data_IF_968764099012
#
_entry.id   IF_968764099012
#
_cell.length_a   1.000
_cell.length_b   1.000
_cell.length_c   1.000
_cell.angle_alpha   90.00
_cell.angle_beta   90.00
_cell.angle_gamma   90.00
#
_symmetry.space_group_name_H-M   'P 1'
#
loop_
_entity.id
_entity.type
_entity.pdbx_description
1 polymer ?
#
# COMPACT_ATOMS: atom_id res chain seq x y z
N UNK A 1 -10.53 3.78 5.78
CA UNK A 1 -11.53 4.42 5.21
C UNK A 1 -11.54 5.73 4.50
N UNK A 2 -11.40 5.74 2.89
CA UNK A 2 -11.27 7.17 2.66
C UNK A 2 -12.01 8.28 3.16
N UNK A 3 -11.63 9.64 3.87
CA UNK A 3 -12.34 10.56 3.71
C UNK A 3 -14.02 10.37 2.92
N UNK A 4 -14.97 10.95 4.02
CA UNK A 4 -16.62 10.95 3.24
C UNK A 4 -16.34 11.57 2.04
N UNK A 5 -15.88 12.80 1.56
CA UNK A 5 -15.68 13.71 0.71
C UNK A 5 -15.19 12.58 -0.26
N UNK A 6 -14.18 11.80 -0.55
CA UNK A 6 -13.20 10.92 -1.42
C UNK A 6 -14.59 9.67 -1.84
N UNK A 7 -15.08 9.04 -0.75
CA UNK A 7 -15.83 8.43 -0.93
C UNK A 7 -17.29 8.67 -1.95
N UNK A 8 -17.65 9.54 -1.62
CA UNK A 8 -18.83 10.53 -2.72
C UNK A 8 -18.92 10.51 -3.77
N UNK A 9 -17.40 10.77 -4.06
CA UNK A 9 -17.31 11.29 -5.88
C UNK A 9 -16.29 9.99 -6.47
N UNK A 10 -15.63 9.31 -5.51
CA UNK A 10 -14.83 8.24 -6.34
C UNK A 10 -15.45 6.76 -5.65
N UNK A 11 -16.24 7.10 -5.49
CA UNK A 11 -16.77 5.52 -5.00
C UNK A 11 -16.39 5.13 -3.63
N UNK A 12 -16.52 3.62 -3.04
CA UNK A 12 -15.99 3.17 -1.85
C UNK A 12 -14.30 2.24 -2.53
N UNK A 13 -13.99 2.50 -1.65
CA UNK A 13 -12.49 2.35 -1.14
C UNK A 13 -11.95 1.10 -2.13
N UNK A 14 -12.72 -0.15 -1.64
CA UNK A 14 -12.73 -0.88 -2.62
C UNK A 14 -12.69 -1.42 -3.97
N UNK A 15 -13.51 -0.33 -4.82
CA UNK A 15 -13.84 0.36 -6.24
C UNK A 15 -12.37 0.56 -7.03
N UNK A 16 -11.55 0.97 -6.28
CA UNK A 16 -10.36 1.53 -7.35
C UNK A 16 -9.56 0.04 -7.20
N UNK A 17 -9.60 -0.70 -6.36
CA UNK A 17 -8.85 -2.34 -6.43
C UNK A 17 -9.67 -2.77 -7.60
N UNK A 18 -11.20 -3.03 -7.54
CA UNK A 18 -12.34 -3.72 -8.32
C UNK A 18 -11.90 -3.00 -9.88
N UNK A 19 -11.97 -2.26 -10.24
CA UNK A 19 -12.17 -1.41 -11.77
C UNK A 19 -10.38 -2.25 -12.38
N UNK A 20 -9.57 -2.52 -11.58
CA UNK A 20 -8.19 -3.64 -11.94
C UNK A 20 -8.15 -4.79 -11.92
N UNK A 21 -9.20 -5.33 -11.23
CA UNK A 21 -8.85 -6.88 -10.68
C UNK A 21 -9.99 -7.49 -11.67
N UNK A 22 -11.44 -6.94 -11.49
CA UNK A 22 -12.29 -7.26 -12.17
C UNK A 22 -13.21 -7.58 -10.95
N UNK A 23 -14.69 -7.53 -10.87
CA UNK A 23 -15.54 -7.10 -9.65
C UNK A 23 -15.75 -8.70 -9.46
N UNK A 24 -15.89 -9.88 -10.50
CA UNK A 24 -16.46 -10.87 -10.78
C UNK A 24 -15.07 -12.19 -10.15
N UNK A 25 -14.42 -11.23 -10.07
CA UNK A 25 -12.69 -12.21 -9.78
C UNK A 25 -12.47 -12.11 -7.88
N UNK A 26 -13.09 -10.94 -7.85
CA UNK A 26 -12.62 -10.68 -6.35
C UNK A 26 -14.08 -10.36 -5.44
N UNK A 27 -13.19 -11.29 -3.99
CA UNK A 27 -14.49 -11.43 -2.71
C UNK A 27 -14.06 -9.99 -1.48
N UNK A 28 -14.53 -9.32 -1.40
CA UNK A 28 -14.32 -8.02 -0.63
C UNK A 28 -14.69 -8.63 0.91
N UNK A 29 -13.40 -8.58 1.58
CA UNK A 29 -13.79 -8.75 2.96
C UNK A 29 -13.30 -7.25 4.08
N UNK A 30 -14.63 -7.27 4.26
CA UNK A 30 -14.32 -6.32 5.66
C UNK A 30 -13.91 -6.58 7.12
N UNK A 31 -12.49 -6.61 6.74
CA UNK A 31 -11.84 -6.66 8.42
C UNK A 31 -12.36 -6.23 9.71
N UNK A 32 -12.84 -4.87 9.51
CA UNK A 32 -13.29 -4.86 10.99
C UNK A 32 -15.16 -5.39 11.45
N UNK A 33 -15.13 -6.11 10.61
CA UNK A 33 -16.15 -7.00 11.19
C UNK A 33 -15.69 -8.55 11.82
N UNK A 34 -14.35 -8.65 11.63
CA UNK A 34 -13.94 -9.48 12.19
C UNK A 34 -14.27 -10.91 11.86
N UNK A 35 -15.13 -11.23 10.38
CA UNK A 35 -15.09 -12.54 10.08
C UNK A 35 -14.35 -12.32 8.84
N UNK A 36 -13.58 -13.45 9.19
CA UNK A 36 -12.38 -13.94 7.85
C UNK A 36 -12.73 -15.35 8.01
N UNK A 37 -12.94 -15.35 6.15
CA UNK A 37 -13.06 -17.19 5.62
C UNK A 37 -11.64 -17.95 6.08
N UNK A 38 -12.12 -18.97 5.96
CA UNK A 38 -10.78 -19.43 5.14
C UNK A 38 -9.87 -19.06 4.45
N UNK A 39 -8.83 -18.76 4.09
CA UNK A 39 -8.13 -18.45 3.06
C UNK A 39 -7.77 -19.36 1.71
N UNK A 40 -8.77 -20.04 1.57
CA UNK A 40 -8.81 -20.37 -0.18
C UNK A 40 -9.70 -19.52 -1.39
N UNK A 41 -8.27 -18.80 -1.37
CA UNK A 41 -7.96 -18.20 -2.52
C UNK A 41 -7.23 -18.45 -3.33
N UNK A 42 -6.87 -17.87 -4.43
CA UNK A 42 -5.49 -17.31 -5.50
C UNK A 42 -4.25 -16.63 -5.04
N UNK A 43 -4.81 -15.50 -3.98
CA UNK A 43 -4.24 -14.22 -3.54
C UNK A 43 -4.70 -13.54 -2.68
N UNK A 44 -4.43 -12.21 -2.40
CA UNK A 44 -4.53 -11.59 -1.11
C UNK A 44 -4.50 -10.45 -0.93
N UNK A 45 -4.91 -9.38 -1.54
CA UNK A 45 -4.37 -7.96 -1.28
C UNK A 45 -5.12 -7.43 0.08
N UNK A 46 -4.28 -7.40 1.16
CA UNK A 46 -4.59 -6.44 2.19
C UNK A 46 -4.51 -4.59 1.40
N UNK A 47 -5.46 -3.78 1.86
CA UNK A 47 -5.65 -2.74 1.12
C UNK A 47 -5.17 -1.88 2.53
N UNK A 48 -5.18 -0.53 2.32
CA UNK A 48 -4.86 0.89 2.38
C UNK A 48 -5.90 1.08 3.81
N UNK A 49 -5.66 1.50 4.61
CA UNK A 49 -6.76 2.51 5.76
C UNK A 49 -6.31 3.29 6.71
N UNK A 50 -7.06 4.23 7.33
CA UNK A 50 -6.97 4.78 8.17
C UNK A 50 -6.39 4.59 9.57
N UNK A 51 -6.36 3.42 9.89
CA UNK A 51 -5.68 2.74 10.97
C UNK A 51 -4.31 2.68 11.37
N UNK A 52 -4.08 2.64 12.14
CA UNK A 52 -2.64 2.28 12.36
C UNK A 52 -2.44 1.04 12.47
N UNK A 53 -1.49 0.54 11.86
CA UNK A 53 -0.66 -1.23 11.89
C UNK A 53 -0.52 -1.45 13.16
N UNK A 54 0.08 -0.13 14.36
CA UNK A 54 0.18 -0.71 15.44
C UNK A 54 -1.36 -0.46 16.54
N UNK A 55 -2.58 -0.25 16.31
CA UNK A 55 -4.05 -0.19 16.78
C UNK A 55 -3.78 -1.64 17.36
N UNK A 56 -4.95 -1.61 18.46
CA UNK A 56 -4.80 -2.79 19.21
C UNK A 56 -6.13 -3.66 19.23
N UNK A 57 -6.95 -3.06 18.34
CA UNK A 57 -8.35 -3.28 17.74
C UNK A 57 -7.98 -4.63 17.52
N UNK A 58 -9.27 -5.66 18.47
CA UNK A 58 -9.63 -6.99 17.36
C UNK A 58 -9.39 -7.36 16.09
N UNK A 59 -10.18 -6.66 15.51
CA UNK A 59 -9.91 -7.30 14.11
C UNK A 59 -8.70 -7.13 13.37
N UNK A 60 -7.77 -6.48 14.21
CA UNK A 60 -6.34 -6.51 14.02
C UNK A 60 -5.41 -7.75 14.03
N UNK A 61 -5.46 -8.11 15.48
CA UNK A 61 -5.36 -9.77 15.67
C UNK A 61 -5.75 -10.64 14.80
N UNK A 62 -6.92 -10.90 14.76
CA UNK A 62 -7.69 -11.50 13.86
C UNK A 62 -7.50 -11.55 12.41
N UNK A 63 -6.97 -10.35 11.57
CA UNK A 63 -6.28 -10.14 10.91
C UNK A 63 -4.93 -10.56 10.23
N UNK A 64 -4.25 -10.31 11.25
CA UNK A 64 -2.87 -11.28 11.27
C UNK A 64 -2.97 -12.74 11.74
N UNK A 65 -4.02 -13.06 12.12
CA UNK A 65 -3.99 -14.57 12.30
C UNK A 65 -4.73 -15.45 10.96
N UNK A 66 -5.12 -14.58 9.93
CA UNK A 66 -5.49 -14.71 9.14
C UNK A 66 -4.91 -14.60 7.88
N UNK A 67 -3.63 -13.82 7.77
CA UNK A 67 -2.39 -13.88 7.17
C UNK A 67 -1.55 -14.50 7.24
N UNK A 68 -1.81 -15.27 8.85
CA UNK A 68 -0.31 -16.52 8.74
C UNK A 68 -1.39 -17.87 8.61
N UNK A 69 -2.52 -17.59 9.07
CA UNK A 69 -2.94 -19.12 8.05
C UNK A 69 -2.38 -19.14 6.79
N UNK A 70 -2.73 -17.60 5.61
CA UNK A 70 -2.83 -17.65 4.16
C UNK A 70 -1.44 -18.26 4.02
N UNK A 71 -0.54 -17.85 4.87
CA UNK A 71 1.23 -18.08 4.22
C UNK A 71 1.51 -19.75 4.49
N UNK A 72 0.56 -20.27 5.74
CA UNK A 72 0.69 -21.74 5.86
C UNK A 72 0.10 -22.57 4.76
N UNK A 73 -1.02 -22.06 4.22
CA UNK A 73 -1.70 -22.51 3.16
C UNK A 73 -0.89 -22.13 1.56
N UNK A 74 0.19 -21.26 2.22
CA UNK A 74 1.13 -21.05 0.53
C UNK A 74 0.35 -19.92 -0.70
N UNK A 75 -0.76 -19.16 0.10
CA UNK A 75 -1.33 -18.27 -0.57
C UNK A 75 -0.57 -16.75 -1.28
N UNK A 76 -0.27 -16.47 -2.35
CA UNK A 76 0.23 -15.20 -2.31
C UNK A 76 -0.34 -13.87 -1.77
N UNK A 77 0.62 -12.93 -0.92
CA UNK A 77 -0.22 -12.14 -0.10
C UNK A 77 0.36 -10.67 -0.54
N UNK A 78 -0.31 -9.56 -1.24
CA UNK A 78 0.09 -8.32 -1.30
C UNK A 78 -0.60 -6.86 -0.44
N UNK A 79 0.20 -6.31 0.29
CA UNK A 79 0.07 -5.60 1.00
C UNK A 79 0.44 -4.20 0.39
N UNK A 80 -0.35 -3.36 0.78
CA UNK A 80 -0.59 -1.69 0.19
C UNK A 80 -1.01 -0.59 1.80
N UNK A 81 0.31 0.30 1.77
CA UNK A 81 -0.16 1.26 2.39
C UNK A 81 0.20 1.26 3.54
N UNK A 82 -1.06 0.63 4.44
CA UNK A 82 -1.69 0.14 5.99
C UNK A 82 -1.71 -1.37 5.76
N UNK A 83 -1.56 -1.58 4.79
CA UNK A 83 -1.35 -3.53 4.41
C UNK A 83 0.01 -3.84 4.42
N UNK A 84 0.91 -3.00 3.69
CA UNK A 84 2.36 -3.07 3.97
C UNK A 84 3.14 -3.17 5.06
N UNK A 85 2.10 -1.90 6.22
CA UNK A 85 2.45 -1.84 7.67
C UNK A 85 2.08 -2.92 7.88
N UNK A 86 0.58 -3.55 7.85
CA UNK A 86 0.00 -4.56 8.95
C UNK A 86 1.17 -5.88 8.66
N UNK A 87 1.47 -6.13 7.23
CA UNK A 87 2.04 -7.62 7.23
C UNK A 87 3.74 -7.33 7.59
N UNK A 88 4.01 -5.85 7.67
CA UNK A 88 4.97 -6.32 8.11
C UNK A 88 4.89 -6.54 9.59
N UNK A 89 4.69 -6.04 10.51
CA UNK A 89 4.15 -6.33 11.75
C UNK A 89 3.59 -7.36 12.31
N UNK A 90 2.87 -8.40 11.27
CA UNK A 90 2.64 -9.89 11.39
C UNK A 90 3.47 -10.84 11.18
N UNK A 91 4.36 -10.39 10.36
CA UNK A 91 5.56 -11.13 10.28
C UNK A 91 7.33 -10.93 11.07
N UNK A 92 7.03 -9.78 12.26
CA UNK A 92 8.18 -9.02 12.98
C UNK A 92 8.60 -8.11 12.71
N UNK A 93 7.87 -7.80 11.81
CA UNK A 93 8.87 -6.06 11.29
C UNK A 93 8.52 -4.70 12.58
N UNK A 94 8.93 -3.52 12.40
CA UNK A 94 8.61 -2.88 13.22
C UNK A 94 8.16 -1.48 12.76
N UNK A 95 6.99 -0.62 12.98
CA UNK A 95 6.38 -0.08 12.44
C UNK A 95 6.14 1.49 13.59
N UNK A 96 6.64 2.69 12.39
CA UNK A 96 6.96 3.87 13.58
C UNK A 96 6.55 5.37 12.52
N UNK A 97 5.83 6.17 13.53
CA UNK A 97 6.04 7.48 12.86
C UNK A 97 6.79 7.77 12.02
N UNK A 98 6.69 7.98 10.57
CA UNK A 98 8.05 8.68 9.67
C UNK A 98 8.85 9.91 10.25
N UNK A 99 9.99 9.76 10.47
CA UNK A 99 10.90 10.94 11.30
C UNK A 99 10.60 12.00 10.33
N UNK A 100 10.45 11.84 8.95
CA UNK A 100 10.42 13.29 8.30
C UNK A 100 9.17 13.62 7.83
N UNK A 101 8.11 13.52 8.30
CA UNK A 101 6.88 13.76 8.31
C UNK A 101 5.99 12.84 7.57
N UNK A 102 5.00 13.23 7.04
CA UNK A 102 3.99 12.70 6.30
C UNK A 102 3.99 12.70 4.58
N UNK A 103 4.28 11.49 4.31
CA UNK A 103 4.15 12.04 2.26
C UNK A 103 3.05 11.74 1.99
N UNK A 104 2.45 12.68 1.17
CA UNK A 104 1.10 13.18 0.82
C UNK A 104 1.02 13.87 -1.05
N UNK A 105 0.58 13.20 -1.67
CA UNK A 105 1.10 13.84 -3.01
C UNK A 105 1.60 12.58 -3.96
N UNK A 106 2.14 12.99 -4.97
CA UNK A 106 3.05 12.45 -6.26
C UNK A 106 4.41 12.15 -6.03
N UNK A 107 5.13 11.30 -5.64
CA UNK A 107 6.73 11.32 -5.36
C UNK A 107 7.36 10.29 -6.07
N UNK A 108 8.89 10.29 -6.16
CA UNK A 108 9.57 9.73 -6.65
C UNK A 108 10.31 8.73 -5.93
N UNK A 109 9.71 7.10 -6.85
CA UNK A 109 10.16 5.50 -6.10
C UNK A 109 11.55 4.97 -6.85
N UNK A 110 12.55 4.42 -6.51
CA UNK A 110 13.28 4.07 -6.79
C UNK A 110 13.57 2.62 -6.63
N UNK A 111 13.64 1.86 -7.09
CA UNK A 111 14.17 0.26 -7.07
C UNK A 111 15.61 0.07 -6.32
N UNK A 112 15.22 -1.11 -5.68
CA UNK A 112 16.64 -1.27 -5.03
C UNK A 112 17.12 -2.28 -6.26
N UNK A 113 18.71 -2.96 -6.57
CA UNK A 113 19.02 -3.76 -7.15
C UNK A 113 18.18 -5.16 -7.09
N UNK A 114 17.64 -5.63 -5.78
CA UNK A 114 16.57 -6.52 -5.87
C UNK A 114 15.70 -6.48 -6.44
N UNK A 115 14.86 -4.96 -6.55
CA UNK A 115 13.93 -4.63 -6.76
C UNK A 115 13.37 -4.41 -8.61
N UNK A 116 14.89 -4.10 -9.01
CA UNK A 116 15.04 -4.55 -10.46
C UNK A 116 14.91 -6.26 -11.14
N UNK A 117 15.05 -6.79 -10.15
CA UNK A 117 15.20 -7.81 -10.39
C UNK A 117 13.59 -8.72 -9.82
N UNK A 118 12.76 -8.28 -8.81
CA UNK A 118 11.88 -8.48 -8.49
C UNK A 118 10.21 -8.86 -9.37
N UNK A 119 9.96 -9.75 -9.36
CA UNK A 119 8.25 -10.04 -10.29
C UNK A 119 7.39 -9.16 -10.42
N UNK A 120 7.19 -8.57 -9.07
CA UNK A 120 6.45 -7.58 -8.64
C UNK A 120 6.40 -6.03 -9.39
N UNK A 121 8.19 -5.84 -9.77
CA UNK A 121 8.52 -4.87 -10.59
C UNK A 121 8.66 -5.04 -12.32
N UNK A 122 8.30 -6.37 -12.47
CA UNK A 122 8.48 -6.42 -14.29
C UNK A 122 8.06 -5.59 -14.97
N UNK A 123 9.11 -5.11 -15.95
CA UNK A 123 9.50 -4.09 -16.96
C UNK A 123 8.33 -2.34 -16.18
N UNK A 124 8.84 -2.62 -15.42
CA UNK A 124 8.71 -1.01 -14.18
C UNK A 124 10.33 -0.61 -14.50
N UNK A 125 10.14 1.05 -14.67
CA UNK A 125 11.50 1.75 -14.58
C UNK A 125 12.27 1.89 -13.11
N UNK A 126 13.60 1.88 -13.50
CA UNK A 126 14.20 1.82 -12.01
C UNK A 126 13.86 2.83 -11.12
N UNK A 127 13.22 4.26 -11.71
CA UNK A 127 12.62 5.18 -10.58
C UNK A 127 11.42 5.76 -11.22
N UNK A 128 10.24 5.74 -10.87
CA UNK A 128 8.74 6.04 -11.31
C UNK A 128 8.14 7.14 -10.33
N UNK A 129 7.26 7.59 -11.01
CA UNK A 129 6.28 8.27 -10.39
C UNK A 129 5.21 7.51 -9.47
N UNK A 130 4.99 7.30 -8.35
CA UNK A 130 3.66 7.17 -7.36
C UNK A 130 3.23 7.87 -6.82
N UNK A 131 2.04 7.74 -6.00
CA UNK A 131 0.97 8.09 -5.15
C UNK A 131 1.44 7.71 -3.50
N UNK A 132 1.47 8.87 -2.69
CA UNK A 132 1.59 8.72 -1.64
C UNK A 132 0.81 9.19 -0.48
N UNK A 133 0.34 8.90 0.46
CA UNK A 133 -0.59 9.14 1.36
C UNK A 133 -0.44 8.46 3.18
N UNK A 134 0.76 8.64 3.16
CA UNK A 134 1.18 8.06 4.99
C UNK A 134 1.79 8.86 5.66
N UNK A 135 1.89 8.66 7.20
CA UNK A 135 2.64 8.91 8.29
C UNK A 135 3.13 8.45 8.86
N UNK A 136 3.30 7.06 8.68
CA UNK A 136 4.06 5.78 9.15
C UNK A 136 4.62 5.46 8.38
N UNK A 137 5.81 4.45 8.74
CA UNK A 137 6.30 3.61 8.06
C UNK A 137 6.86 2.60 8.58
N UNK A 138 6.87 1.35 7.75
CA UNK A 138 8.32 0.50 8.68
C UNK A 138 9.47 0.77 8.49
N UNK A 139 9.77 0.69 10.15
CA UNK A 139 11.11 1.41 10.95
C UNK A 139 12.19 0.30 10.45
N UNK A 140 11.54 -0.91 10.41
CA UNK A 140 12.33 -2.59 10.56
C UNK A 140 11.55 -3.37 9.83
N UNK A 141 11.97 -4.19 9.05
CA UNK A 141 11.74 -4.86 7.85
C UNK A 141 11.72 -6.75 8.90
N UNK A 142 10.44 -7.31 8.62
CA UNK A 142 10.79 -8.54 9.41
C UNK A 142 11.88 -9.66 8.96
N UNK A 143 12.18 -10.29 9.89
CA UNK A 143 13.55 -11.27 9.25
C UNK A 143 13.33 -11.82 8.17
N UNK A 144 14.54 -11.85 7.22
CA UNK A 144 14.30 -12.71 5.98
C UNK A 144 14.13 -11.63 4.70
N UNK A 145 13.44 -10.29 5.26
CA UNK A 145 12.71 -9.62 4.29
C UNK A 145 13.76 -8.62 3.92
N UNK A 146 13.36 -8.50 2.23
CA UNK A 146 14.24 -7.84 1.21
C UNK A 146 13.84 -6.30 0.90
N UNK A 147 14.55 -5.23 1.00
CA UNK A 147 13.64 -3.70 0.18
C UNK A 147 13.94 -3.93 -1.09
N UNK A 148 13.01 -3.80 -1.90
CA UNK A 148 12.81 -3.87 -3.05
C UNK A 148 12.71 -1.97 -3.92
N UNK A 149 12.55 -0.72 -3.23
CA UNK A 149 12.34 0.06 -3.58
C UNK A 149 12.54 1.12 -2.19
N UNK A 150 12.52 2.29 -2.26
CA UNK A 150 13.19 3.46 -1.48
C UNK A 150 13.05 4.82 -2.40
N UNK A 151 12.53 5.86 -1.47
CA UNK A 151 12.92 7.19 -1.66
C UNK A 151 13.89 8.37 -0.15
N UNK A 152 13.85 9.35 -0.71
CA UNK A 152 14.22 9.56 0.84
C UNK A 152 13.68 9.88 2.00
N UNK A 153 12.28 9.88 1.89
CA UNK A 153 11.48 9.50 2.71
C UNK A 153 11.05 8.35 3.49
N UNK A 154 11.40 7.11 2.70
CA UNK A 154 10.76 6.28 2.67
C UNK A 154 11.90 5.28 2.55
N UNK A 155 12.91 4.80 3.78
CA UNK A 155 13.64 3.68 3.11
C UNK A 155 12.85 2.23 2.78
N UNK A 156 11.87 1.98 3.36
CA UNK A 156 11.28 0.58 2.68
C UNK A 156 10.10 0.82 1.92
N UNK A 157 9.83 1.82 1.12
CA UNK A 157 8.65 1.99 -0.05
C UNK A 157 8.09 0.85 -0.85
N UNK A 158 8.62 0.05 -0.85
CA UNK A 158 8.74 -2.14 -1.12
C UNK A 158 9.49 -2.69 -0.43
N UNK A 159 8.90 -3.98 0.00
CA UNK A 159 9.58 -5.20 0.07
C UNK A 159 9.23 -6.38 -0.22
N UNK A 160 9.68 -7.18 -0.58
CA UNK A 160 9.35 -8.93 -0.41
C UNK A 160 9.84 -9.66 0.78
N UNK A 161 9.30 -10.80 1.50
CA UNK A 161 9.49 -11.83 2.12
C UNK A 161 9.16 -13.60 1.54
N UNK A 162 10.43 -13.48 1.30
CA UNK A 162 10.61 -14.57 0.73
C UNK A 162 9.46 -14.50 -0.47
N UNK A 163 9.09 -15.99 -1.24
CA UNK A 163 8.92 -15.34 -2.65
C UNK A 163 6.99 -14.99 -2.54
N UNK A 164 6.40 -15.08 -1.56
CA UNK A 164 4.91 -15.24 -1.82
C UNK A 164 4.50 -13.64 -0.93
N UNK A 165 5.18 -12.88 -0.40
CA UNK A 165 4.88 -11.98 0.12
C UNK A 165 5.37 -10.42 -0.31
N UNK A 166 4.75 -9.71 -0.58
CA UNK A 166 5.03 -8.23 -0.84
C UNK A 166 4.34 -7.28 -0.34
N UNK A 167 5.11 -6.01 -0.06
CA UNK A 167 4.23 -4.91 0.30
C UNK A 167 4.82 -3.48 -0.62
N UNK A 168 4.25 -2.81 -0.63
CA UNK A 168 4.07 -1.22 -1.06
C UNK A 168 3.46 -0.38 -0.16
N UNK A 169 4.32 0.94 0.20
CA UNK A 169 4.02 1.95 1.38
C UNK A 169 3.12 2.84 -0.07
N UNK A 170 3.80 2.99 -1.23
CA UNK A 170 2.63 4.18 -2.04
C UNK A 170 1.45 3.20 -2.07
N UNK A 171 0.62 4.39 -3.36
CA UNK A 171 -0.94 3.42 -3.69
C UNK A 171 -0.92 3.11 -4.87
N UNK A 172 -0.52 2.03 -5.58
CA UNK A 172 -0.95 1.85 -7.13
C UNK A 172 -2.01 2.07 -7.67
N UNK A 173 -2.77 1.75 -6.73
CA UNK A 173 -4.88 1.69 -6.96
C UNK A 173 -5.01 3.41 -7.31
N UNK A 174 -4.24 4.50 -6.41
CA UNK A 174 -4.84 6.01 -6.72
C UNK A 174 -4.15 6.36 -7.86
N UNK A 175 -5.39 7.54 -8.24
CA UNK A 175 -5.45 7.93 -9.53
C UNK A 175 -5.06 9.19 -9.19
N UNK A 176 -4.61 10.52 -9.60
CA UNK A 176 -4.60 12.11 -9.91
C UNK A 176 -6.24 12.35 -9.36
N UNK A 177 -7.18 12.32 -9.84
CA UNK A 177 -8.20 12.68 -9.66
C UNK A 177 -9.11 12.14 -8.10
N UNK A 178 -8.65 10.98 -7.62
CA UNK A 178 -8.85 10.31 -5.96
C UNK A 178 -7.09 11.59 -4.73
N UNK A 179 -6.42 11.62 -5.55
CA UNK A 179 -5.41 13.20 -4.66
C UNK A 179 -5.84 14.31 -4.66
N UNK A 180 -6.11 14.81 -5.78
CA UNK A 180 -6.75 15.71 -5.94
C UNK A 180 -8.21 15.96 -4.66
N UNK A 181 -8.88 14.62 -4.46
CA UNK A 181 -9.89 14.85 -3.85
C UNK A 181 -9.26 14.86 -2.08
N UNK A 182 -8.35 13.70 -1.91
CA UNK A 182 -7.59 13.60 -0.79
C UNK A 182 -6.92 14.09 -0.01
N UNK A 183 -5.73 15.05 -0.71
CA UNK A 183 -5.41 15.78 -0.27
C UNK A 183 -6.11 17.51 0.27
N UNK A 184 -7.08 17.78 -0.20
CA UNK A 184 -7.66 18.96 0.53
C UNK A 184 -8.42 18.09 1.78
N UNK A 185 -9.02 16.95 2.10
CA UNK A 185 -9.43 16.59 3.54
C UNK A 185 -8.35 15.86 4.67
N UNK A 186 -7.16 15.72 3.76
CA UNK A 186 -6.24 15.22 4.72
C UNK A 186 -5.57 16.71 5.00
N UNK A 187 -5.05 17.69 4.47
CA UNK A 187 -4.66 19.07 4.96
C UNK A 187 -5.11 19.52 5.87
N UNK A 188 -6.79 19.23 5.79
CA UNK A 188 -7.82 20.08 6.08
C UNK A 188 -7.64 19.62 8.15
N UNK A 189 -7.06 18.92 8.25
CA UNK A 189 -7.13 17.40 9.46
C UNK A 189 -5.98 17.60 9.97
N UNK A 190 -4.85 17.23 9.04
CA UNK A 190 -3.54 16.98 9.96
C UNK A 190 -2.71 17.88 11.05
N UNK A 191 -2.18 17.95 11.34
CA UNK A 191 -1.50 19.19 12.56
C UNK A 191 -0.04 19.54 11.16
N UNK A 192 -0.37 20.77 11.57
CA UNK A 192 0.87 21.63 10.67
C UNK A 192 1.92 21.14 10.65
N UNK A 193 2.18 20.53 11.82
CA UNK A 193 3.94 20.57 11.71
C UNK A 193 4.35 19.12 11.06
N UNK A 194 2.92 18.35 10.66
CA UNK A 194 3.18 17.50 9.57
C UNK A 194 3.90 16.72 8.24
N UNK A 195 4.03 17.82 7.87
CA UNK A 195 4.49 18.47 6.51
C UNK A 195 6.32 19.07 7.17
N UNK A 196 7.18 18.59 7.42
CA UNK A 196 8.18 19.74 7.93
C UNK A 196 9.30 20.45 6.93
N UNK A 197 8.78 19.82 5.59
CA UNK A 197 9.67 20.43 4.66
C UNK A 197 8.75 21.55 3.71
N UNK A 198 7.60 21.53 4.03
CA UNK A 198 6.49 22.73 3.86
C UNK A 198 6.66 24.09 3.77
N UNK A 199 7.00 24.78 2.44
CA UNK A 199 7.31 25.90 2.74
C UNK A 199 5.95 27.14 2.70
N UNK A 200 5.81 26.96 4.37
CA UNK A 200 4.64 27.77 4.89
C UNK A 200 4.66 29.27 4.57
N UNK A 201 5.27 29.88 4.10
CA UNK A 201 5.48 31.51 3.59
C UNK A 201 5.18 31.72 2.59
N UNK A 202 5.07 30.52 1.42
CA UNK A 202 4.62 30.98 0.11
C UNK A 202 3.35 30.65 -0.39
N UNK A 203 2.71 29.02 0.09
CA UNK A 203 0.98 29.18 -0.13
C UNK A 203 0.38 28.33 0.88
N UNK A 204 -0.95 28.03 0.61
CA UNK A 204 -1.35 26.85 1.69
C UNK A 204 -0.74 25.59 1.47
N UNK A 205 -0.77 24.80 2.58
CA UNK A 205 -0.15 23.32 2.18
C UNK A 205 -0.99 22.37 1.45
N UNK A 206 -2.39 23.01 0.87
CA UNK A 206 -2.93 22.18 0.33
C UNK A 206 -2.81 23.04 -1.28
N UNK A 207 -2.66 23.78 -1.56
CA UNK A 207 -2.03 24.01 -2.36
C UNK A 207 -0.89 23.84 -3.20
N UNK A 208 0.08 23.88 -2.08
CA UNK A 208 1.10 23.31 -2.19
C UNK A 208 1.37 21.58 -2.74
N UNK A 209 0.84 20.92 -1.88
CA UNK A 209 0.29 19.31 -2.11
C UNK A 209 0.00 19.00 -4.09
N UNK A 210 -1.39 19.68 -4.05
CA UNK A 210 -2.08 19.45 -4.79
C UNK A 210 -1.07 19.84 -6.26
N UNK A 211 -0.03 20.40 -6.21
CA UNK A 211 1.02 21.12 -7.52
C UNK A 211 1.81 19.56 -7.75
N UNK A 212 2.33 18.53 -6.57
CA UNK A 212 2.87 17.66 -7.03
C UNK A 212 2.28 16.43 -7.49
N UNK A 213 0.82 16.55 -7.70
CA UNK A 213 0.06 15.71 -8.11
C UNK A 213 0.48 15.36 -10.03
N UNK A 214 0.78 14.44 -10.15
CA UNK A 214 1.19 13.96 -11.78
C UNK A 214 0.19 12.52 -11.78
N UNK A 215 0.50 11.98 -12.92
CA UNK A 215 0.24 10.58 -13.20
C UNK A 215 0.81 9.32 -12.89
N UNK A 216 0.78 8.49 -12.32
CA UNK A 216 1.81 7.51 -12.13
C UNK A 216 1.28 5.83 -12.29
N UNK A 217 1.67 6.03 -14.18
CA UNK A 217 1.14 4.83 -14.59
C UNK A 217 2.24 3.32 -14.40
N UNK A 218 3.25 3.48 -14.12
CA UNK A 218 4.38 2.65 -13.45
C UNK A 218 3.45 2.04 -12.33
N UNK A 219 3.64 2.45 -11.38
CA UNK A 219 3.31 1.88 -10.01
C UNK A 219 2.02 1.24 -10.12
N UNK A 220 1.12 1.70 -11.03
CA UNK A 220 -0.08 1.00 -11.52
C UNK A 220 0.27 -0.77 -11.83
N UNK A 221 1.24 -1.28 -12.44
CA UNK A 221 1.65 -2.02 -12.43
C UNK A 221 1.89 -2.78 -11.86
N UNK A 222 1.89 -2.36 -10.64
CA UNK A 222 2.64 -3.30 -9.51
C UNK A 222 1.16 -4.60 -9.29
N UNK A 223 -0.51 -3.96 -9.48
CA UNK A 223 -1.39 -4.55 -9.66
C UNK A 223 -1.28 -5.85 -10.63
N UNK A 224 -1.01 -5.56 -11.88
CA UNK A 224 -1.21 -6.47 -13.22
C UNK A 224 -0.21 -7.49 -12.96
N UNK A 225 1.14 -6.73 -12.13
CA UNK A 225 2.51 -7.93 -11.92
C UNK A 225 1.98 -8.92 -10.71
N UNK A 226 0.78 -8.39 -9.63
CA UNK A 226 0.58 -9.24 -8.62
C UNK A 226 -0.36 -10.24 -9.03
N UNK A 227 -1.09 -9.61 -10.08
CA UNK A 227 -2.56 -10.71 -10.97
C UNK A 227 -1.34 -11.54 -11.65
N UNK A 228 -0.65 -11.38 -12.32
CA UNK A 228 0.06 -11.87 -13.26
C UNK A 228 1.09 -13.58 -12.71
N UNK A 229 1.74 -12.82 -11.60
CA UNK A 229 2.55 -13.86 -10.20
C UNK A 229 1.28 -15.02 -9.69
N UNK A 230 -0.01 -14.08 -9.34
CA UNK A 230 -1.20 -15.17 -8.29
C UNK A 230 -1.50 -16.52 -10.01
N UNK A 231 -1.86 -15.37 -11.56
CA UNK A 231 -2.28 -16.48 -12.21
C UNK A 231 -1.32 -17.68 -12.60
N UNK A 232 0.16 -17.65 -12.50
CA UNK A 232 1.27 -18.37 -12.93
C UNK A 232 1.54 -19.51 -11.75
N UNK A 233 1.30 -19.18 -10.48
CA UNK A 233 1.21 -20.16 -9.58
C UNK A 233 0.45 -21.17 -9.45
N UNK A 234 -0.97 -20.35 -9.66
CA UNK A 234 -2.26 -21.26 -9.95
C UNK A 234 -1.90 -22.36 -10.46
N UNK A 235 -1.08 -22.03 -12.09
CA UNK A 235 -1.06 -22.79 -13.39
C UNK A 235 -0.34 -24.01 -12.58
N UNK A 236 1.51 -23.92 -12.25
CA UNK A 236 2.11 -24.75 -11.27
C UNK A 236 1.70 -25.55 -10.28
N UNK A 237 0.29 -25.02 -10.20
CA UNK A 237 0.35 -26.23 -8.92
C UNK A 237 -1.23 -27.59 -9.13
N UNK A 238 -1.45 -27.16 -10.62
CA UNK A 238 -2.52 -27.84 -11.39
C UNK A 238 -1.92 -28.60 -11.96
N UNK A 239 -0.53 -28.68 -12.87
CA UNK A 239 0.15 -29.67 -13.72
C UNK A 239 1.18 -30.40 -13.01
#
# INVERSE_FOLDING_TARGET
>A
ELPRLVTEHCGRYERAFLNVLGEDRCVVVNARKEMFPEPDCAGIIVTGSAASANDIDPWVAKSEDFLKRAVDQSVPIYGICFGHQHVARTFGGRIEKNPHGWELGTATVTLTEDGQRNELFVSMPESFSAQESHGEIVAELPPGAVTLARNDNCTHQAFSLGERIWGTQFHPEFTPAIMERLIPALAAVLPSGSFPHWPSSERPLRDWLLKTVQNAPAAQRCLDNFVSIVAERLRVQVG
#
